data_IF_348140704997
#
_entry.id   IF_348140704997
#
_cell.length_a   1.000
_cell.length_b   1.000
_cell.length_c   1.000
_cell.angle_alpha   90.00
_cell.angle_beta   90.00
_cell.angle_gamma   90.00
#
_symmetry.space_group_name_H-M   'P 1'
#
loop_
_entity.id
_entity.type
_entity.pdbx_description
1 polymer ?
#
# COMPACT_ATOMS: atom_id res chain seq x y z
N UNK A 1 3.27 -7.86 9.46
CA UNK A 1 1.71 -7.06 10.19
C UNK A 1 0.89 -8.24 9.80
N UNK A 2 -0.13 -8.48 10.17
CA UNK A 2 -1.15 -9.69 10.29
C UNK A 2 -1.46 -9.34 8.36
N UNK A 3 -1.28 -11.20 7.71
CA UNK A 3 -1.46 -11.09 6.27
C UNK A 3 -2.81 -10.20 5.75
N UNK A 4 -3.87 -10.59 6.35
CA UNK A 4 -5.17 -10.18 6.39
C UNK A 4 -5.10 -8.24 6.67
N UNK A 5 -4.43 -8.13 7.11
CA UNK A 5 -4.52 -6.51 7.27
C UNK A 5 -3.70 -6.19 5.86
N UNK A 6 -2.64 -6.42 5.55
CA UNK A 6 -1.52 -6.63 4.58
C UNK A 6 -2.88 -6.28 3.18
N UNK A 7 -3.52 -7.37 3.48
CA UNK A 7 -4.29 -7.65 2.28
C UNK A 7 -5.02 -6.64 1.72
N UNK A 8 -5.77 -6.15 2.65
CA UNK A 8 -7.20 -4.99 2.65
C UNK A 8 -5.66 -3.72 2.06
N UNK A 9 -4.82 -2.84 2.72
CA UNK A 9 -4.08 -2.03 1.87
C UNK A 9 -3.38 -1.99 0.15
N UNK A 10 -2.67 -3.48 0.36
CA UNK A 10 -2.66 -4.27 -0.89
C UNK A 10 -3.57 -3.69 -1.71
N UNK A 11 -4.76 -4.14 -1.88
CA UNK A 11 -6.35 -4.03 -2.69
C UNK A 11 -6.37 -2.78 -2.66
N UNK A 12 -6.37 -1.90 -1.62
CA UNK A 12 -6.99 -0.28 -1.80
C UNK A 12 -6.49 0.21 -2.56
N UNK A 13 -4.42 0.12 -2.30
CA UNK A 13 -3.53 0.65 -3.23
C UNK A 13 -4.06 0.53 -4.90
N UNK A 14 -4.03 -0.86 -5.17
CA UNK A 14 -4.08 -1.11 -6.31
C UNK A 14 -5.17 -0.95 -6.88
N UNK A 15 -6.53 -0.63 -6.46
CA UNK A 15 -8.17 0.31 -6.80
C UNK A 15 -7.30 1.60 -7.12
N UNK A 16 -7.16 2.10 -6.05
CA UNK A 16 -6.59 3.42 -6.07
C UNK A 16 -5.39 4.35 -7.29
N UNK A 17 -4.85 3.47 -7.31
CA UNK A 17 -3.25 3.44 -8.63
C UNK A 17 -4.35 3.26 -9.89
N UNK A 18 -5.45 2.71 -10.41
CA UNK A 18 -6.23 2.42 -11.68
C UNK A 18 -6.89 3.75 -11.22
N UNK A 19 -7.84 3.92 -10.21
CA UNK A 19 -8.65 5.20 -10.51
C UNK A 19 -8.17 6.39 -10.46
N UNK A 20 -6.93 6.93 -9.66
CA UNK A 20 -6.40 7.79 -9.91
C UNK A 20 -5.23 8.16 -10.94
N UNK A 21 -4.25 7.06 -11.04
CA UNK A 21 -3.15 6.69 -12.12
C UNK A 21 -1.77 7.07 -11.38
N UNK A 22 -2.10 6.93 -9.94
CA UNK A 22 -0.69 7.42 -8.95
C UNK A 22 0.22 5.83 -9.07
N UNK A 23 1.03 6.12 -8.35
CA UNK A 23 1.98 4.70 -8.40
C UNK A 23 2.12 4.21 -6.68
N UNK A 24 2.23 3.08 -6.10
CA UNK A 24 1.70 3.04 -4.80
C UNK A 24 2.51 3.25 -4.08
N UNK A 25 3.82 4.05 -3.90
CA UNK A 25 4.91 5.12 -3.07
C UNK A 25 3.71 6.25 -2.55
N UNK A 26 3.12 6.61 -3.87
CA UNK A 26 2.69 7.94 -3.50
C UNK A 26 1.50 8.04 -2.71
N UNK A 27 0.47 6.64 -2.88
CA UNK A 27 -0.28 5.98 -2.57
C UNK A 27 -0.54 5.65 -0.67
N UNK A 28 0.64 5.10 -0.40
CA UNK A 28 0.71 4.88 0.97
C UNK A 28 1.19 5.82 1.77
N UNK A 29 2.12 7.04 1.64
CA UNK A 29 2.27 8.24 2.31
C UNK A 29 1.02 8.99 3.11
N UNK A 30 -0.18 8.38 2.33
CA UNK A 30 -1.32 9.17 2.87
C UNK A 30 -1.74 7.99 3.70
N UNK A 31 -1.51 7.20 4.23
CA UNK A 31 -1.53 6.29 5.07
C UNK A 31 -0.73 6.87 6.51
N UNK A 32 -0.86 7.92 7.31
CA UNK A 32 0.23 8.43 8.26
C UNK A 32 0.18 7.63 9.38
N UNK A 33 -0.68 6.75 9.45
CA UNK A 33 -0.85 5.72 10.79
C UNK A 33 -0.69 4.46 10.67
N UNK A 34 0.47 4.39 9.43
CA UNK A 34 1.42 2.76 9.23
C UNK A 34 2.56 2.99 9.15
N UNK A 35 3.53 2.02 10.34
CA UNK A 35 4.64 2.59 10.44
C UNK A 35 5.23 2.52 9.37
N UNK A 36 6.83 2.50 9.05
CA UNK A 36 7.66 2.79 8.15
C UNK A 36 8.04 0.87 7.89
N UNK A 37 7.59 0.09 8.92
CA UNK A 37 8.05 -1.41 8.52
C UNK A 37 6.67 -1.41 7.70
N UNK A 38 5.13 -0.90 8.28
CA UNK A 38 4.31 -1.84 7.24
C UNK A 38 3.94 -1.00 6.50
N UNK A 39 4.23 -0.12 5.92
CA UNK A 39 4.75 0.29 4.92
C UNK A 39 5.50 -0.19 3.67
N UNK A 40 6.82 -0.33 3.83
CA UNK A 40 7.57 -1.33 3.39
C UNK A 40 7.04 -2.55 2.74
N UNK A 41 6.65 -3.33 3.66
CA UNK A 41 5.89 -4.83 3.71
C UNK A 41 4.61 -5.04 2.77
N UNK A 42 4.23 -3.49 2.18
CA UNK A 42 3.11 -3.25 1.83
C UNK A 42 3.61 -2.71 0.21
N UNK A 43 4.52 -2.08 0.19
CA UNK A 43 5.11 -1.52 -1.02
C UNK A 43 6.06 -2.78 -1.72
N UNK A 44 6.57 -3.72 -0.87
CA UNK A 44 7.18 -4.80 -1.52
C UNK A 44 6.61 -5.82 -2.26
N UNK A 45 4.92 -5.61 -2.15
CA UNK A 45 4.25 -6.71 -2.56
C UNK A 45 4.01 -5.83 -4.37
N UNK A 46 4.41 -4.52 -4.78
CA UNK A 46 4.22 -3.56 -6.08
C UNK A 46 5.36 -3.75 -6.60
N UNK A 47 6.84 -3.99 -6.23
CA UNK A 47 7.85 -4.18 -6.73
C UNK A 47 8.71 -5.49 -7.04
N UNK A 48 7.72 -6.16 -7.80
CA UNK A 48 8.42 -7.19 -8.45
C UNK A 48 8.55 -7.22 -9.83
#
# INVERSE_FOLDING_TARGET
MPTWKKNIFVRAIRARMVLEGKIAEELIEDYRNLTVDEKAEILSEFTE
#
